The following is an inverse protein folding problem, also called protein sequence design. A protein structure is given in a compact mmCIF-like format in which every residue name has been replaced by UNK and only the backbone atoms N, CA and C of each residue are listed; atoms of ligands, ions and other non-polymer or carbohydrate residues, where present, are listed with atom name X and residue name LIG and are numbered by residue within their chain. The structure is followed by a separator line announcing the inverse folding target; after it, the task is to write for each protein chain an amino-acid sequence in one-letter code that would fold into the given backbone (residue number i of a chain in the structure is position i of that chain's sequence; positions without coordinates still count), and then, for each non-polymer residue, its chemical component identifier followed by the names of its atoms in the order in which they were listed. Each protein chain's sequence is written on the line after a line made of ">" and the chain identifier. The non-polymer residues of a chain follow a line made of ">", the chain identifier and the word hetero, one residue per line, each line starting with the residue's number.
data_IF_391854841785
#
_entry.id   IF_391854841785
#
_cell.length_a   1.000
_cell.length_b   1.000
_cell.length_c   1.000
_cell.angle_alpha   90.00
_cell.angle_beta   90.00
_cell.angle_gamma   90.00
#
_symmetry.space_group_name_H-M   'P 1'
#
loop_
_entity.id
_entity.type
_entity.pdbx_description
1 polymer ?
#
# COMPACT_ATOMS: atom_id res chain seq x y z
N UNK A 1 -2.13 8.17 13.94
CA UNK A 1 -2.79 8.43 12.34
C UNK A 1 -1.70 9.36 11.41
N UNK A 2 -2.24 8.86 9.91
CA UNK A 2 -0.69 9.14 9.04
C UNK A 2 -1.45 10.53 8.29
N UNK A 3 -0.29 11.20 8.37
CA UNK A 3 -1.02 12.54 7.12
C UNK A 3 -0.13 12.55 6.21
N UNK A 4 -1.42 12.86 5.25
CA UNK A 4 -1.23 12.56 3.75
C UNK A 4 -1.28 14.46 2.89
N UNK A 5 -0.19 14.69 2.48
CA UNK A 5 1.03 13.84 1.64
C UNK A 5 1.93 13.43 2.70
N UNK A 6 2.52 12.20 2.41
CA UNK A 6 3.73 11.56 3.59
C UNK A 6 3.28 9.91 3.05
N UNK A 7 4.64 9.69 3.94
CA UNK A 7 4.65 8.39 3.86
C UNK A 7 4.21 7.27 4.94
N UNK A 8 4.05 6.10 4.47
CA UNK A 8 3.38 5.15 5.79
C UNK A 8 3.85 4.04 5.12
N UNK A 9 4.38 3.44 6.37
CA UNK A 9 5.04 2.13 6.50
C UNK A 9 3.96 1.28 6.14
N UNK A 10 4.16 -0.07 5.24
CA UNK A 10 2.83 -0.87 5.23
C UNK A 10 2.73 -1.47 6.59
N UNK A 11 3.66 -1.78 7.57
CA UNK A 11 3.45 -2.14 8.72
C UNK A 11 2.66 -1.66 10.11
N UNK A 12 2.54 -0.26 9.44
CA UNK A 12 2.38 0.98 10.36
C UNK A 12 0.29 1.10 9.98
N UNK A 13 -0.50 0.20 10.17
CA UNK A 13 -1.64 -0.26 10.08
C UNK A 13 -2.46 0.12 11.63
N UNK A 14 -3.87 0.46 11.21
CA UNK A 14 -4.53 0.65 12.07
C UNK A 14 -5.00 -0.78 12.65
N UNK A 15 -5.57 -1.66 11.59
CA UNK A 15 -6.08 -3.06 11.64
C UNK A 15 -6.04 -3.64 10.43
N UNK A 16 -5.57 -4.96 10.40
CA UNK A 16 -5.49 -5.96 9.04
C UNK A 16 -5.89 -7.30 9.34
N UNK A 17 -6.09 -8.09 8.50
CA UNK A 17 -6.63 -9.51 8.00
C UNK A 17 -5.58 -10.37 7.20
N UNK A 18 -5.06 -11.44 8.06
CA UNK A 18 -4.43 -12.26 7.09
C UNK A 18 -2.94 -12.32 7.10
N UNK A 19 -2.54 -10.80 7.14
CA UNK A 19 -1.22 -10.61 6.33
C UNK A 19 0.04 -10.57 7.90
N UNK A 20 0.48 -10.96 7.28
CA UNK A 20 2.27 -10.95 8.63
C UNK A 20 3.07 -9.84 8.41
N UNK A 21 4.27 -9.29 8.65
CA UNK A 21 5.02 -8.67 8.44
C UNK A 21 6.61 -9.38 8.66
N UNK A 22 7.25 -9.13 7.97
CA UNK A 22 8.89 -9.37 7.80
C UNK A 22 9.75 -8.66 8.03
N UNK A 23 11.24 -8.64 8.26
CA UNK A 23 12.01 -8.07 8.05
C UNK A 23 12.14 -7.57 6.46
N UNK A 24 12.67 -6.32 6.36
CA UNK A 24 12.89 -5.79 5.00
C UNK A 24 14.30 -5.87 4.36
N UNK A 25 14.66 -6.16 3.14
CA UNK A 25 15.91 -5.64 2.86
C UNK A 25 15.91 -4.35 1.56
N UNK A 26 15.14 -3.90 2.00
CA UNK A 26 14.90 -2.67 0.48
C UNK A 26 15.38 -1.01 1.74
N UNK A 27 15.83 -0.48 0.92
CA UNK A 27 16.53 0.80 1.32
C UNK A 27 15.61 1.42 2.86
N UNK A 28 16.26 1.93 3.73
CA UNK A 28 15.57 2.26 4.73
C UNK A 28 15.68 1.08 6.12
N UNK A 29 15.49 0.01 5.79
CA UNK A 29 15.29 -1.00 6.48
C UNK A 29 14.11 -1.17 6.95
N UNK A 30 13.55 -2.13 8.57
CA UNK A 30 12.28 -2.19 8.87
C UNK A 30 11.75 -3.15 8.57
N UNK A 31 10.63 -3.35 8.73
CA UNK A 31 9.42 -4.52 8.06
C UNK A 31 8.93 -4.00 6.79
N UNK A 32 8.54 -5.51 6.39
CA UNK A 32 7.49 -5.24 5.09
C UNK A 32 6.44 -6.29 5.90
N UNK A 33 5.46 -5.92 4.65
CA UNK A 33 4.07 -6.77 4.88
C UNK A 33 3.89 -8.06 3.83
N UNK A 34 3.68 -8.93 4.01
CA UNK A 34 3.53 -9.77 3.15
C UNK A 34 2.55 -11.22 3.58
N UNK A 35 3.19 -12.26 3.20
CA UNK A 35 2.50 -13.40 3.41
C UNK A 35 0.81 -13.45 3.08
N UNK A 36 0.46 -12.51 2.07
CA UNK A 36 -0.78 -12.10 1.67
C UNK A 36 -1.45 -13.46 1.09
N UNK A 37 -2.90 -13.67 1.21
CA UNK A 37 -3.57 -14.57 0.56
C UNK A 37 -4.75 -13.15 0.07
N UNK A 38 -5.62 -13.92 -0.92
CA UNK A 38 -6.90 -13.34 -1.93
C UNK A 38 -7.85 -13.00 -0.53
N UNK A 39 -7.78 -11.72 -0.55
CA UNK A 39 -9.32 -11.16 0.52
C UNK A 39 -9.11 -10.75 1.70
N UNK A 40 -7.09 -11.27 1.61
CA UNK A 40 -6.76 -10.02 2.97
C UNK A 40 -6.49 -8.86 3.06
N UNK A 41 -6.89 -7.98 3.86
CA UNK A 41 -6.75 -6.50 3.95
C UNK A 41 -5.95 -6.12 5.19
N UNK A 42 -5.35 -4.41 4.91
CA UNK A 42 -5.13 -3.67 5.85
C UNK A 42 -5.61 -2.07 5.48
N UNK A 43 -5.65 -1.19 7.01
CA UNK A 43 -5.81 -0.60 6.98
C UNK A 43 -5.34 0.52 7.77
N UNK A 44 -5.65 1.80 7.06
CA UNK A 44 -4.70 2.87 7.47
C UNK A 44 -6.32 4.11 7.84
N UNK A 45 -5.47 4.24 9.54
CA UNK A 45 -6.32 6.08 9.61
C UNK A 45 -5.20 7.01 9.47
N UNK A 46 -5.78 7.76 8.19
CA UNK A 46 -5.00 9.15 7.40
C UNK A 46 -5.88 10.17 7.81
N UNK A 47 -5.24 11.13 8.02
CA UNK A 47 -5.33 12.81 8.06
C UNK A 47 -5.12 13.41 6.46
N UNK A 48 -5.88 13.66 5.40
CA UNK A 48 -5.53 14.63 4.34
C UNK A 48 -5.39 16.13 4.42
N UNK A 49 -4.51 16.91 4.50
CA UNK A 49 -4.28 17.74 4.98
C UNK A 49 -4.89 18.90 3.54
N UNK A 50 -5.14 18.80 2.76
CA UNK A 50 -5.77 19.42 1.24
C UNK A 50 -6.34 18.24 0.26
N UNK A 51 -7.51 18.64 0.15
CA UNK A 51 -8.02 17.75 -1.26
C UNK A 51 -7.70 18.74 -2.49
N UNK A 52 -7.30 17.50 -2.98
CA UNK A 52 -6.92 17.34 -4.75
C UNK A 52 -6.27 15.85 -5.55
N UNK A 53 -5.59 16.28 -6.37
CA UNK A 53 -4.69 15.09 -6.86
C UNK A 53 -3.47 14.61 -6.40
N UNK A 54 -3.39 13.29 -5.82
CA UNK A 54 -1.70 12.59 -5.56
C UNK A 54 -2.02 11.68 -6.21
N UNK A 55 0.16 11.62 -6.42
CA UNK A 55 0.05 10.37 -6.55
C UNK A 55 0.74 9.79 -5.24
N UNK A 56 0.34 8.34 -5.47
CA UNK A 56 0.70 7.00 -4.82
C UNK A 56 1.58 6.60 -5.21
N UNK A 57 2.74 5.43 -4.68
CA UNK A 57 3.75 5.10 -5.00
C UNK A 57 4.18 3.99 -3.76
N UNK A 58 3.52 2.59 -4.39
CA UNK A 58 3.55 1.39 -3.86
C UNK A 58 5.06 0.70 -3.75
N UNK A 59 5.48 0.51 -3.05
CA UNK A 59 7.00 -0.19 -3.20
C UNK A 59 6.80 -1.69 -2.55
N UNK A 60 6.88 -2.67 -4.10
CA UNK A 60 6.12 -3.72 -4.13
C UNK A 60 7.73 -4.86 -4.13
N UNK A 61 7.36 -6.04 -4.08
CA UNK A 61 7.98 -7.12 -4.63
C UNK A 61 6.98 -8.14 -4.52
N UNK A 62 7.69 -9.29 -5.34
CA UNK A 62 7.06 -10.62 -5.87
C UNK A 62 7.76 -11.13 -6.51
N UNK A 63 7.95 -12.86 -6.09
CA UNK A 63 8.45 -13.61 -7.08
C UNK A 63 7.77 -13.82 -8.90
N UNK A 64 6.82 -14.28 -8.28
CA UNK A 64 5.97 -14.48 -9.84
C UNK A 64 5.29 -13.06 -10.13
N UNK A 65 5.02 -12.33 -9.55
CA UNK A 65 3.64 -11.16 -9.92
C UNK A 65 3.00 -11.60 -9.12
N UNK A 66 1.74 -11.12 -9.31
CA UNK A 66 0.51 -11.01 -8.25
C UNK A 66 -1.19 -10.11 -9.38
N UNK A 67 -2.11 -10.66 -9.74
CA UNK A 67 -3.42 -9.19 -10.22
C UNK A 67 -3.25 -8.62 -8.79
N UNK A 68 -2.89 -8.53 -7.76
CA UNK A 68 -2.49 -7.52 -6.73
C UNK A 68 -3.18 -7.25 -5.63
N UNK A 69 -4.20 -5.45 -5.65
CA UNK A 69 -4.93 -5.04 -4.65
C UNK A 69 -5.33 -4.30 -5.08
N UNK A 70 -6.73 -3.49 -4.38
CA UNK A 70 -7.48 -2.28 -4.74
C UNK A 70 -6.93 -1.29 -3.77
N UNK A 71 -7.55 0.00 -3.81
CA UNK A 71 -6.96 0.86 -2.68
C UNK A 71 -8.27 1.53 -2.88
N UNK A 72 -9.22 1.32 -1.36
CA UNK A 72 -10.63 2.11 -1.16
C UNK A 72 -9.76 3.00 -0.02
N UNK A 73 -10.71 3.83 -0.03
CA UNK A 73 -10.60 5.25 0.40
C UNK A 73 -12.15 5.33 1.09
N UNK A 74 -12.54 5.40 2.30
CA UNK A 74 -14.04 5.16 3.21
C UNK A 74 -15.07 4.23 2.42
N UNK A 75 -14.11 2.95 1.79
CA UNK A 75 -14.74 2.14 1.35
C UNK A 75 -15.24 1.95 -0.55
N UNK A 76 -14.67 3.36 -0.77
CA UNK A 76 -15.13 3.63 -2.38
C UNK A 76 -13.36 3.23 -2.87
N UNK A 77 -13.43 2.35 -4.03
CA UNK A 77 -12.24 1.98 -4.91
C UNK A 77 -11.75 3.38 -5.29
N UNK A 78 -10.40 3.80 -4.99
CA UNK A 78 -10.09 4.62 -5.92
C UNK A 78 -8.65 4.49 -6.98
N UNK A 79 -8.23 3.15 -6.70
CA UNK A 79 -7.07 2.40 -7.43
C UNK A 79 -7.13 1.29 -7.76
N UNK A 80 -6.67 0.24 -8.80
CA UNK A 80 -6.42 -1.32 -8.81
C UNK A 80 -4.43 -0.78 -9.26
N UNK A 81 -4.10 -1.58 -8.52
CA UNK A 81 -2.76 -2.53 -8.91
C UNK A 81 -2.51 -3.30 -8.76
N UNK A 82 -1.80 -4.22 -9.98
CA UNK A 82 -1.06 -4.98 -10.07
C UNK A 82 0.06 -5.60 -9.86
N UNK A 83 0.38 -6.29 -9.61
CA UNK A 83 2.27 -6.19 -8.69
C UNK A 83 2.99 -7.21 -10.34
N UNK A 84 4.20 -6.17 -10.50
CA UNK A 84 5.07 -7.25 -11.89
C UNK A 84 5.92 -8.26 -10.61
N UNK A 85 6.26 -9.30 -11.40
CA UNK A 85 7.61 -10.27 -11.20
C UNK A 85 8.64 -9.13 -11.06
N UNK A 86 9.13 -9.23 -9.89
CA UNK A 86 10.31 -8.52 -9.48
C UNK A 86 11.76 -9.78 -9.42
N UNK A 87 11.48 -10.89 -9.23
CA UNK A 87 12.59 -11.61 -9.37
C UNK A 87 12.50 -12.42 -8.28
N UNK A 88 11.98 -11.89 -7.09
CA UNK A 88 12.30 -12.01 -5.29
C UNK A 88 11.61 -11.65 -4.55
N UNK A 89 11.63 -11.86 -3.11
CA UNK A 89 10.30 -11.93 -2.21
C UNK A 89 10.75 -10.15 -1.44
N UNK A 90 12.36 -9.96 -1.94
CA UNK A 90 12.88 -8.55 -1.72
C UNK A 90 13.64 -7.87 -2.94
N UNK A 91 13.21 -8.32 -4.15
CA UNK A 91 13.57 -7.58 -5.03
C UNK A 91 12.68 -6.08 -5.28
N UNK A 92 12.69 -4.92 -4.84
CA UNK A 92 11.66 -4.12 -4.36
C UNK A 92 11.85 -3.31 -5.81
N UNK A 93 10.56 -2.85 -6.41
CA UNK A 93 10.15 -1.77 -7.45
C UNK A 93 8.80 -0.53 -7.16
N UNK A 94 8.63 0.42 -7.36
CA UNK A 94 7.87 1.39 -7.23
C UNK A 94 6.70 1.56 -8.38
N UNK A 95 5.55 1.21 -8.21
CA UNK A 95 4.74 1.72 -9.01
C UNK A 95 3.89 2.45 -8.55
N UNK A 96 3.43 3.61 -9.29
CA UNK A 96 3.01 5.06 -8.99
C UNK A 96 1.62 5.04 -9.58
N UNK A 97 0.44 5.63 -8.83
CA UNK A 97 -0.58 5.81 -9.89
C UNK A 97 -0.94 7.30 -9.35
N UNK A 98 -2.33 7.60 -10.00
CA UNK A 98 -2.70 9.31 -9.73
C UNK A 98 -4.30 8.60 -8.68
N UNK A 99 -4.93 9.48 -7.98
CA UNK A 99 -5.65 9.03 -6.53
C UNK A 99 -6.06 10.72 -6.78
N UNK A 100 -7.49 10.79 -6.32
CA UNK A 100 -7.99 12.13 -6.01
C UNK A 100 -8.37 11.65 -4.44
N UNK A 101 -8.23 12.77 -3.66
CA UNK A 101 -8.43 12.82 -2.39
C UNK A 101 -9.12 13.80 -2.03
N UNK A 102 -10.50 14.02 -0.67
CA UNK A 102 -11.00 14.99 -0.29
C UNK A 102 -9.78 15.40 1.03
N UNK A 103 -10.22 16.85 1.49
CA UNK A 103 -9.68 16.93 3.02
C UNK A 103 -9.91 16.03 4.34
N UNK A 104 -9.15 15.73 5.12
CA UNK A 104 -10.28 15.38 6.26
C UNK A 104 -9.33 13.74 6.82
N UNK A 105 -10.26 13.51 8.02
CA UNK A 105 -9.77 12.13 8.47
C UNK A 105 -10.64 11.12 7.74
N UNK A 106 -10.27 9.97 7.33
CA UNK A 106 -10.37 8.61 6.52
C UNK A 106 -9.90 7.52 6.82
N UNK A 107 -10.24 6.28 6.03
CA UNK A 107 -9.92 4.96 6.39
C UNK A 107 -9.37 5.16 4.91
N UNK A 108 -8.40 4.44 4.53
CA UNK A 108 -7.84 4.13 3.71
C UNK A 108 -7.69 2.61 3.77
N UNK A 109 -8.20 1.45 2.41
CA UNK A 109 -7.91 0.34 3.10
C UNK A 109 -7.24 -0.30 1.64
N UNK A 110 -6.37 -1.42 1.17
CA UNK A 110 -5.59 -2.45 0.80
C UNK A 110 -6.53 -3.77 0.87
N UNK A 111 -7.21 -4.22 -0.03
CA UNK A 111 -7.65 -5.59 -0.30
C UNK A 111 -7.18 -5.63 -1.33
N UNK A 112 -6.42 -7.42 -0.90
CA UNK A 112 -5.92 -8.31 -1.61
C UNK A 112 -6.75 -8.97 -2.56
N UNK A 113 -6.83 -8.65 -4.18
CA UNK A 113 -7.43 -9.01 -4.91
C UNK A 113 -6.70 -10.47 -5.61
N UNK A 114 -5.39 -10.71 -5.47
CA UNK A 114 -4.29 -11.57 -5.75
C UNK A 114 -3.83 -11.80 -4.47
N UNK A 115 -2.75 -13.24 -4.16
CA UNK A 115 -1.92 -13.22 -3.44
C UNK A 115 -0.62 -13.35 -3.84
N UNK A 116 0.28 -13.41 -2.79
CA UNK A 116 1.61 -13.56 -3.00
C UNK A 116 2.56 -12.42 -3.52
N UNK A 117 2.52 -11.17 -3.05
CA UNK A 117 2.93 -9.67 -3.28
C UNK A 117 3.40 -9.02 -1.85
N UNK A 118 4.65 -8.82 -1.54
CA UNK A 118 4.77 -7.93 -0.65
C UNK A 118 4.80 -6.39 -0.75
N UNK A 119 4.70 -5.80 0.23
CA UNK A 119 4.68 -4.45 0.86
C UNK A 119 5.37 -3.53 1.45
N UNK A 120 6.41 -2.76 1.07
CA UNK A 120 6.98 -1.94 2.09
C UNK A 120 6.10 -0.88 2.92
N UNK A 121 6.13 -0.19 1.41
CA UNK A 121 5.03 1.34 2.32
C UNK A 121 4.51 1.82 0.92
N UNK A 122 3.30 2.97 1.45
CA UNK A 122 3.11 3.55 0.59
C UNK A 122 3.44 5.10 0.78
N UNK A 123 3.55 5.74 -0.10
CA UNK A 123 4.31 7.86 -0.37
C UNK A 123 3.18 8.33 -1.00
N UNK A 124 2.49 9.21 -0.52
CA UNK A 124 1.66 10.21 -1.47
C UNK A 124 2.07 11.59 -1.13
N UNK A 125 2.30 12.14 -2.63
CA UNK A 125 2.72 13.44 -2.51
C UNK A 125 1.93 13.93 -3.43
N UNK A 126 1.68 15.41 -2.85
CA UNK A 126 0.31 15.93 -3.86
C UNK A 126 1.04 16.78 -4.97
N UNK A 127 0.06 16.47 -6.13
CA UNK A 127 0.51 17.07 -7.59
C UNK A 127 0.26 18.45 -7.87
#
# INVERSE_FOLDING_TARGET
>A
MHSIPGLIEAEDYSDMFGIQSESTNDDGGGLNVGYVDEGDWIEYSVDVEESGEYSVEYRLASLNGSSGFELLVDGQQVDVQTVPSTGGWQNWVSETSTVSLEVGEQTIRINAIGALWNLNWLKFTQN
#
